data_IF_196348363472
#
_entry.id   IF_196348363472
#
_cell.length_a   1.000
_cell.length_b   1.000
_cell.length_c   1.000
_cell.angle_alpha   90.00
_cell.angle_beta   90.00
_cell.angle_gamma   90.00
#
_symmetry.space_group_name_H-M   'P 1'
#
loop_
_entity.id
_entity.type
_entity.pdbx_description
1 polymer ?
#
# COMPACT_ATOMS: atom_id res chain seq x y z
N UNK A 1 -16.00 12.73 -15.86
CA UNK A 1 -15.08 11.56 -15.61
C UNK A 1 -14.67 11.40 -14.18
N UNK A 2 -14.37 10.00 -14.13
CA UNK A 2 -13.90 9.33 -12.66
C UNK A 2 -12.61 9.21 -12.79
N UNK A 3 -12.01 9.66 -10.98
CA UNK A 3 -10.70 9.67 -10.75
C UNK A 3 -10.22 8.83 -11.78
N UNK A 4 -10.95 7.40 -11.28
CA UNK A 4 -10.12 6.29 -12.15
C UNK A 4 -9.86 6.41 -13.76
N UNK A 5 -10.81 7.35 -14.67
CA UNK A 5 -10.58 6.97 -15.52
C UNK A 5 -8.92 8.59 -16.07
N UNK A 6 -9.13 9.05 -15.03
CA UNK A 6 -8.33 10.17 -15.21
C UNK A 6 -6.99 9.69 -14.52
N UNK A 7 -6.56 8.67 -13.77
CA UNK A 7 -5.17 8.25 -13.43
C UNK A 7 -5.13 7.22 -14.75
N UNK A 8 -6.27 6.56 -14.94
CA UNK A 8 -5.51 5.73 -16.40
C UNK A 8 -5.04 6.36 -17.10
N UNK A 9 -5.62 7.75 -17.84
CA UNK A 9 -6.03 8.41 -18.82
C UNK A 9 -4.27 8.93 -18.84
N UNK A 10 -3.88 9.49 -17.57
CA UNK A 10 -2.25 10.21 -17.13
C UNK A 10 -1.14 9.08 -17.07
N UNK A 11 -2.00 7.69 -16.84
CA UNK A 11 -0.59 6.91 -16.53
C UNK A 11 -0.44 6.53 -18.24
N UNK A 12 -1.21 6.17 -18.99
CA UNK A 12 -1.33 6.03 -20.66
C UNK A 12 -0.10 6.83 -21.09
N UNK A 13 -0.50 8.27 -20.86
CA UNK A 13 0.23 9.50 -21.41
C UNK A 13 1.77 9.32 -20.83
N UNK A 14 2.08 9.08 -19.51
CA UNK A 14 3.25 9.02 -19.41
C UNK A 14 3.99 7.83 -19.69
N UNK A 15 3.58 6.76 -20.02
CA UNK A 15 4.02 5.78 -20.43
C UNK A 15 4.45 5.23 -21.98
N UNK A 16 4.07 6.94 -22.79
CA UNK A 16 3.95 6.65 -24.11
C UNK A 16 5.36 7.46 -24.47
N UNK A 17 5.93 7.87 -23.63
CA UNK A 17 7.13 9.18 -23.87
C UNK A 17 8.39 8.52 -23.08
N UNK A 18 8.74 6.98 -23.03
CA UNK A 18 9.74 6.76 -22.56
C UNK A 18 10.70 6.20 -24.11
N UNK A 19 11.47 6.96 -24.98
CA UNK A 19 11.90 6.69 -25.57
C UNK A 19 13.28 5.30 -25.27
N UNK A 20 12.58 3.57 -26.04
CA UNK A 20 12.94 2.78 -26.05
C UNK A 20 15.05 2.77 -26.23
N UNK A 21 15.63 2.44 -25.42
CA UNK A 21 17.31 1.99 -25.41
C UNK A 21 17.18 0.28 -25.66
N UNK A 22 17.77 0.04 -26.60
CA UNK A 22 17.80 -1.42 -26.71
C UNK A 22 19.19 -1.79 -26.10
N UNK A 23 18.93 -2.41 -24.79
CA UNK A 23 19.98 -3.00 -24.21
C UNK A 23 20.38 -4.69 -24.53
N UNK A 24 21.50 -4.92 -24.80
CA UNK A 24 22.43 -6.53 -25.51
C UNK A 24 21.93 -7.04 -24.32
N UNK A 25 21.66 -7.91 -25.07
CA UNK A 25 21.52 -9.53 -23.60
C UNK A 25 22.65 -10.30 -23.72
N UNK A 26 23.02 -10.20 -21.87
CA UNK A 26 23.71 -11.14 -21.40
C UNK A 26 23.11 -12.05 -20.98
N UNK A 27 23.83 -13.60 -21.07
CA UNK A 27 23.06 -14.77 -20.37
C UNK A 27 23.04 -14.95 -18.44
N UNK A 28 21.67 -15.44 -18.37
CA UNK A 28 21.91 -15.79 -16.60
C UNK A 28 22.63 -16.38 -16.01
N UNK A 29 23.74 -15.51 -15.37
CA UNK A 29 24.84 -16.41 -14.08
C UNK A 29 23.52 -16.50 -12.98
N UNK A 30 23.17 -18.44 -12.90
CA UNK A 30 22.54 -18.54 -11.84
C UNK A 30 22.56 -17.79 -10.46
N UNK A 31 21.79 -17.10 -9.92
CA UNK A 31 21.74 -16.22 -8.39
C UNK A 31 21.25 -16.99 -7.68
N UNK A 32 21.77 -17.28 -6.83
CA UNK A 32 21.71 -18.16 -5.41
C UNK A 32 20.75 -17.18 -5.17
N UNK A 33 19.45 -17.38 -4.70
CA UNK A 33 18.09 -16.42 -4.11
C UNK A 33 18.51 -16.37 -2.65
N UNK A 34 19.15 -15.90 -1.91
CA UNK A 34 18.94 -16.06 -0.32
C UNK A 34 17.75 -15.33 -0.58
N UNK A 35 16.41 -16.20 0.51
CA UNK A 35 15.24 -15.83 0.17
C UNK A 35 15.33 -14.35 1.63
N UNK A 36 15.27 -12.96 0.36
CA UNK A 36 15.02 -11.56 1.31
C UNK A 36 13.98 -11.64 2.46
N UNK A 37 14.11 -12.02 3.58
CA UNK A 37 12.88 -11.61 4.57
C UNK A 37 12.46 -10.30 4.19
N UNK A 38 10.96 -9.91 3.76
CA UNK A 38 10.73 -8.81 3.24
C UNK A 38 9.77 -7.99 4.62
N UNK A 39 10.84 -6.50 4.70
CA UNK A 39 10.19 -6.32 6.46
C UNK A 39 8.84 -5.40 6.03
N UNK A 40 8.46 -4.91 7.05
CA UNK A 40 7.30 -3.88 6.91
C UNK A 40 7.38 -2.38 6.08
N UNK A 41 8.71 -2.21 6.10
CA UNK A 41 9.04 -1.18 5.21
C UNK A 41 9.31 -1.05 4.25
N UNK A 42 9.59 -2.48 3.74
CA UNK A 42 9.66 -2.92 2.42
C UNK A 42 8.33 -2.74 1.45
N UNK A 43 7.12 -2.97 2.36
CA UNK A 43 5.75 -2.96 1.70
C UNK A 43 5.33 -1.89 1.70
N UNK A 44 5.24 -0.94 3.05
CA UNK A 44 5.27 0.83 2.82
C UNK A 44 6.00 1.14 1.56
N UNK A 45 7.05 1.43 1.43
CA UNK A 45 7.89 1.66 0.12
C UNK A 45 7.35 1.03 -1.24
N UNK A 46 6.47 0.30 -1.24
CA UNK A 46 5.99 -0.41 -2.47
C UNK A 46 5.09 0.75 -2.47
N UNK A 47 4.28 0.88 -1.57
CA UNK A 47 3.24 1.94 -1.31
C UNK A 47 3.32 3.51 -1.80
N UNK A 48 4.24 3.67 -1.54
CA UNK A 48 4.81 4.96 -1.60
C UNK A 48 5.29 4.78 -3.36
N UNK A 49 5.85 3.97 -3.99
CA UNK A 49 6.16 3.77 -5.09
C UNK A 49 5.13 4.14 -5.94
N UNK A 50 3.91 3.33 -5.84
CA UNK A 50 2.54 3.53 -6.77
C UNK A 50 1.85 4.69 -6.19
N UNK A 51 2.14 5.76 -4.92
CA UNK A 51 1.52 7.13 -4.96
C UNK A 51 2.20 8.14 -6.14
N UNK A 52 3.36 7.74 -6.17
CA UNK A 52 4.42 8.56 -7.21
C UNK A 52 4.25 8.13 -8.47
N UNK A 53 3.89 6.87 -8.57
CA UNK A 53 3.64 6.87 -10.04
C UNK A 53 2.39 7.48 -10.83
N UNK A 54 1.37 7.33 -9.83
CA UNK A 54 0.18 8.30 -10.02
C UNK A 54 0.28 9.26 -10.04
N UNK A 55 0.74 10.27 -9.68
CA UNK A 55 1.31 11.73 -8.84
C UNK A 55 0.35 11.77 -7.60
N UNK A 56 -0.33 10.88 -6.54
CA UNK A 56 -0.74 11.19 -5.99
C UNK A 56 -0.03 11.32 -4.58
N UNK A 57 -0.66 12.71 -3.84
CA UNK A 57 -0.33 12.79 -2.28
C UNK A 57 -0.59 12.13 -1.35
N UNK A 58 0.44 11.67 -0.71
CA UNK A 58 0.12 10.67 0.54
C UNK A 58 1.07 11.30 1.27
N UNK A 59 0.44 10.94 2.78
CA UNK A 59 1.13 11.00 4.35
C UNK A 59 1.55 9.75 4.50
N UNK A 60 2.55 9.81 5.96
CA UNK A 60 2.61 8.59 6.24
C UNK A 60 2.35 8.44 8.17
N UNK A 61 2.42 7.79 8.71
CA UNK A 61 1.89 7.68 10.21
C UNK A 61 0.32 8.06 10.35
N UNK A 62 -0.21 8.92 9.76
CA UNK A 62 -1.42 9.45 10.23
C UNK A 62 -2.54 9.36 11.10
N UNK A 63 -2.42 10.07 12.08
CA UNK A 63 -3.31 10.16 13.16
C UNK A 63 -4.61 10.16 13.12
N UNK A 64 -5.84 9.79 12.42
CA UNK A 64 -7.07 9.74 12.09
C UNK A 64 -8.02 9.48 12.82
N UNK A 65 -7.91 9.30 14.53
CA UNK A 65 -9.05 8.96 15.31
C UNK A 65 -8.68 10.10 16.61
N UNK A 66 -9.78 10.68 17.21
CA UNK A 66 -9.70 11.24 18.72
C UNK A 66 -9.78 10.97 19.35
N UNK A 67 -10.11 9.41 19.84
CA UNK A 67 -10.33 9.05 20.51
C UNK A 67 -8.67 8.09 21.23
N UNK A 68 -8.24 7.34 20.05
CA UNK A 68 -7.32 6.19 20.52
C UNK A 68 -5.98 7.28 19.85
N UNK A 69 -4.69 6.87 19.65
CA UNK A 69 -3.56 7.73 19.18
C UNK A 69 -3.44 6.45 18.12
N UNK A 70 -4.41 5.57 17.49
CA UNK A 70 -4.85 5.20 15.88
C UNK A 70 -3.84 5.81 15.06
N UNK A 71 -2.89 5.27 14.44
CA UNK A 71 -2.24 5.81 12.48
C UNK A 71 -2.44 4.81 12.24
N UNK A 72 -2.72 5.38 10.65
CA UNK A 72 -2.42 4.41 9.28
C UNK A 72 -1.22 4.75 8.73
N UNK A 73 -0.37 3.77 8.58
CA UNK A 73 0.74 3.50 7.83
C UNK A 73 0.72 4.28 6.50
N UNK A 74 -0.09 4.94 6.11
CA UNK A 74 -0.29 5.89 4.46
C UNK A 74 -1.29 6.33 4.59
N UNK A 75 -1.45 7.33 4.41
CA UNK A 75 -3.17 7.73 3.40
C UNK A 75 -2.93 8.61 2.53
N UNK A 76 -4.07 8.79 1.40
CA UNK A 76 -4.03 9.02 0.49
C UNK A 76 -5.51 10.55 0.35
N UNK A 77 -5.27 11.24 1.05
CA UNK A 77 -6.53 12.41 1.52
C UNK A 77 -7.28 12.66 -0.08
N UNK A 78 -6.95 12.73 -0.94
CA UNK A 78 -7.60 13.16 -1.85
C UNK A 78 -8.54 12.09 -1.93
N UNK A 79 -8.34 10.67 -2.13
CA UNK A 79 -9.31 9.68 -1.99
C UNK A 79 -10.12 9.25 -0.99
N UNK A 80 -9.55 9.59 0.36
CA UNK A 80 -10.03 9.75 1.56
C UNK A 80 -9.98 8.03 2.15
N UNK A 81 -8.41 7.42 1.75
CA UNK A 81 -7.93 6.09 2.01
C UNK A 81 -7.05 6.01 2.86
N UNK A 82 -7.01 5.44 3.54
CA UNK A 82 -6.06 4.42 4.90
C UNK A 82 -5.68 3.34 4.22
N UNK A 83 -4.38 3.41 4.29
CA UNK A 83 -3.42 1.60 4.07
C UNK A 83 -2.62 1.17 5.10
N UNK A 84 -2.93 0.13 5.00
CA UNK A 84 -2.34 -0.01 6.25
C UNK A 84 -1.28 -1.83 5.50
N UNK A 85 -0.27 -1.90 6.37
CA UNK A 85 0.81 -3.00 6.37
C UNK A 85 0.87 -4.13 7.66
N UNK A 86 0.02 -4.78 7.35
CA UNK A 86 -0.17 -6.03 8.64
C UNK A 86 1.07 -6.68 9.06
N UNK A 87 1.33 -6.27 9.78
CA UNK A 87 2.76 -7.46 10.10
C UNK A 87 2.84 -8.37 10.82
N UNK A 88 1.97 -9.01 10.01
CA UNK A 88 1.84 -10.58 10.87
C UNK A 88 2.94 -11.47 9.99
N UNK A 89 3.99 -11.40 10.90
CA UNK A 89 5.13 -12.42 10.77
C UNK A 89 5.11 -13.23 10.73
N UNK A 90 4.53 -14.24 11.81
CA UNK A 90 4.56 -15.45 13.03
C UNK A 90 2.77 -15.57 13.42
N UNK A 91 2.96 -16.81 14.02
CA UNK A 91 2.05 -17.05 14.62
C UNK A 91 1.91 -16.61 16.01
N UNK A 92 2.63 -16.15 16.02
CA UNK A 92 2.61 -15.49 17.55
C UNK A 92 2.60 -14.03 17.98
N UNK A 93 2.21 -13.41 16.66
CA UNK A 93 2.08 -12.24 16.57
C UNK A 93 0.67 -11.28 17.03
N UNK A 94 1.22 -9.99 17.66
CA UNK A 94 -0.25 -9.63 18.34
C UNK A 94 -1.55 -9.65 17.73
N UNK A 95 -1.66 -9.98 16.21
CA UNK A 95 -2.68 -9.88 15.70
C UNK A 95 -3.73 -11.05 15.69
N UNK A 96 -3.01 -12.39 15.82
CA UNK A 96 -3.56 -13.92 16.57
C UNK A 96 -4.12 -14.10 17.59
N UNK A 97 -3.96 -13.06 18.86
CA UNK A 97 -4.31 -12.86 19.94
C UNK A 97 -5.74 -12.05 19.86
N UNK A 98 -6.84 -12.44 20.81
CA UNK A 98 -7.91 -12.04 20.74
C UNK A 98 -8.06 -10.53 21.15
N UNK A 99 -7.06 -10.24 21.98
CA UNK A 99 -7.01 -8.72 22.42
C UNK A 99 -6.43 -7.88 20.81
N UNK A 100 -5.45 -8.44 20.49
CA UNK A 100 -5.20 -7.49 19.50
C UNK A 100 -5.94 -7.37 17.88
N UNK A 101 -6.51 -8.60 17.72
CA UNK A 101 -7.61 -8.54 17.15
C UNK A 101 -8.75 -7.65 17.27
N UNK A 102 -9.28 -7.70 18.60
CA UNK A 102 -10.23 -6.81 18.86
C UNK A 102 -10.04 -5.38 18.86
N UNK A 103 -8.47 -5.18 19.26
CA UNK A 103 -8.20 -3.95 18.96
C UNK A 103 -8.14 -2.88 17.55
N UNK A 104 -7.55 -4.25 16.85
CA UNK A 104 -7.65 -3.60 15.46
C UNK A 104 -9.32 -3.54 14.40
N UNK A 105 -9.90 -4.55 15.00
CA UNK A 105 -11.68 -4.41 14.73
C UNK A 105 -11.69 -2.96 14.98
N UNK A 106 -11.58 -2.39 16.42
CA UNK A 106 -12.23 -1.15 16.96
C UNK A 106 -11.33 0.30 16.24
N UNK A 107 -9.93 0.16 16.13
CA UNK A 107 -9.60 0.84 14.97
C UNK A 107 -10.24 0.74 13.60
N UNK A 108 -9.99 -0.10 12.92
CA UNK A 108 -11.25 -0.13 11.21
C UNK A 108 -12.36 0.83 11.81
N UNK A 109 -13.38 -0.19 12.66
CA UNK A 109 -14.44 0.44 12.88
C UNK A 109 -14.70 2.02 13.08
N UNK A 110 -13.88 2.76 13.64
CA UNK A 110 -13.61 4.00 14.29
C UNK A 110 -13.45 4.59 12.93
N UNK A 111 -12.39 3.74 11.93
CA UNK A 111 -12.12 4.45 10.74
C UNK A 111 -13.32 5.17 9.78
N UNK A 112 -13.78 3.57 9.68
CA UNK A 112 -14.95 3.44 9.13
C UNK A 112 -16.31 4.47 9.36
N UNK A 113 -16.02 4.83 10.49
CA UNK A 113 -17.20 5.87 10.88
C UNK A 113 -17.18 6.85 10.47
N UNK A 114 -15.75 7.46 10.07
CA UNK A 114 -15.07 8.53 9.75
C UNK A 114 -14.79 8.92 8.03
N UNK A 115 -15.42 7.90 6.78
CA UNK A 115 -15.84 7.91 6.08
C UNK A 115 -14.37 7.47 5.26
N UNK A 116 -13.67 7.09 5.82
CA UNK A 116 -12.23 6.29 5.29
C UNK A 116 -12.30 4.87 4.62
N UNK A 117 -12.31 4.79 3.80
CA UNK A 117 -11.61 3.77 3.28
C UNK A 117 -10.32 3.10 3.61
N UNK A 118 -10.59 2.15 4.27
CA UNK A 118 -9.16 1.19 4.46
C UNK A 118 -8.77 0.12 3.66
N UNK A 119 -7.82 0.06 2.87
CA UNK A 119 -7.19 -0.60 2.33
C UNK A 119 -5.90 -1.38 2.91
N UNK A 120 -5.82 -2.56 3.07
CA UNK A 120 -5.09 -3.71 4.33
C UNK A 120 -4.36 -4.42 4.05
N UNK A 121 -3.02 -4.86 3.78
CA UNK A 121 -2.04 -5.81 2.76
C UNK A 121 -1.41 -6.17 3.89
N UNK A 122 -0.82 -7.82 3.81
CA UNK A 122 0.03 -8.52 4.14
C UNK A 122 1.43 -8.58 3.49
N UNK A 123 2.25 -9.36 3.71
CA UNK A 123 3.67 -9.24 2.92
C UNK A 123 3.36 -10.10 1.67
N UNK A 124 1.95 -11.28 1.64
CA UNK A 124 1.96 -11.89 0.41
C UNK A 124 1.00 -11.47 -0.49
N UNK A 125 0.18 -10.03 0.05
CA UNK A 125 -0.60 -9.85 -1.25
C UNK A 125 -0.73 -8.10 -1.25
N UNK A 126 0.49 -7.29 -0.86
CA UNK A 126 0.79 -5.80 -0.95
C UNK A 126 1.14 -5.20 -2.24
N UNK A 127 1.32 -6.41 -3.18
CA UNK A 127 1.66 -5.86 -4.74
C UNK A 127 0.41 -5.68 -5.21
N UNK A 128 -1.22 -6.44 -4.43
CA UNK A 128 -2.34 -6.06 -5.11
C UNK A 128 -3.12 -4.57 -4.82
N UNK A 129 -1.95 -3.39 -3.97
CA UNK A 129 -2.66 -2.06 -4.02
C UNK A 129 -2.50 -1.43 -4.93
N UNK A 130 -1.78 -1.75 -6.33
CA UNK A 130 -2.07 -0.70 -7.58
C UNK A 130 -3.39 -1.49 -8.15
N UNK A 131 -3.63 -2.79 -8.20
CA UNK A 131 -4.65 -2.45 -8.78
C UNK A 131 -6.09 -2.33 -7.99
N UNK A 132 -6.25 -2.68 -6.75
CA UNK A 132 -7.24 -2.20 -5.84
C UNK A 132 -7.25 -0.63 -5.66
N UNK A 133 -6.07 0.11 -5.76
CA UNK A 133 -6.23 2.35 -5.44
C UNK A 133 -6.88 2.41 -6.93
N UNK A 134 -6.89 1.61 -8.30
CA UNK A 134 -7.19 2.02 -9.64
C UNK A 134 -8.95 1.65 -9.58
N UNK A 135 -9.56 1.46 -8.32
CA UNK A 135 -10.95 0.91 -8.30
C UNK A 135 -11.66 2.20 -7.83
N UNK A 136 -11.03 3.42 -6.99
CA UNK A 136 -11.47 4.32 -6.50
C UNK A 136 -10.91 5.99 -6.97
#
# INVERSE_FOLDING_TARGET
MTVKEYLILEHKINKGNTKVQQVKESAPKAIKTAKKTISHGTVTRYFISVCKEYDLEYQLEVGFSEIRRWKADLAIPRLNILVESEGIMSEKSRHTSITGFSNDCEKYNNAGSKDFTILRYTILNYKQFECDLLRY
#
